data_IF_156514491607
#
_entry.id   IF_156514491607
#
_cell.length_a   1.000
_cell.length_b   1.000
_cell.length_c   1.000
_cell.angle_alpha   90.00
_cell.angle_beta   90.00
_cell.angle_gamma   90.00
#
_symmetry.space_group_name_H-M   'P 1'
#
loop_
_entity.id
_entity.type
_entity.pdbx_description
1 polymer ?
#
# COMPACT_ATOMS: atom_id res chain seq x y z
N UNK A 1 3.59 10.07 -22.07
CA UNK A 1 2.57 9.53 -20.86
C UNK A 1 2.96 9.09 -19.46
N UNK A 2 2.81 10.62 -18.91
CA UNK A 2 3.52 10.68 -17.56
C UNK A 2 2.56 9.73 -16.39
N UNK A 3 3.03 8.99 -15.76
CA UNK A 3 2.45 8.31 -14.36
C UNK A 3 2.40 8.51 -13.52
N UNK A 4 2.62 9.52 -12.59
CA UNK A 4 2.73 9.89 -11.33
C UNK A 4 0.88 9.99 -10.51
N UNK A 5 1.31 9.39 -9.49
CA UNK A 5 -0.17 9.85 -8.72
C UNK A 5 -0.21 11.19 -8.42
N UNK A 6 -1.50 11.64 -8.65
CA UNK A 6 -1.85 12.88 -8.16
C UNK A 6 -2.04 13.38 -7.06
N UNK A 7 -1.12 13.71 -6.24
CA UNK A 7 -1.25 15.28 -5.13
C UNK A 7 -0.95 15.97 -5.90
N UNK A 8 -1.90 17.37 -6.33
CA UNK A 8 -2.05 18.37 -6.74
C UNK A 8 -1.51 19.14 -5.61
N UNK A 9 -0.37 19.85 -5.81
CA UNK A 9 -0.32 21.30 -5.35
C UNK A 9 0.52 22.08 -6.15
N UNK A 10 -0.15 23.31 -6.15
CA UNK A 10 0.42 24.55 -6.67
C UNK A 10 -0.26 24.82 -8.04
N UNK A 11 -1.06 25.88 -7.76
CA UNK A 11 -1.56 26.43 -8.76
C UNK A 11 -1.39 27.93 -8.50
N UNK A 12 -0.07 28.64 -8.63
CA UNK A 12 0.23 29.82 -8.33
C UNK A 12 0.96 30.63 -9.46
N UNK A 13 0.81 30.83 -10.49
CA UNK A 13 2.12 31.91 -11.26
C UNK A 13 3.10 31.67 -12.11
N UNK A 14 2.99 31.88 -13.40
CA UNK A 14 3.79 31.81 -14.38
C UNK A 14 4.42 33.08 -14.28
N UNK A 15 5.69 32.88 -13.98
CA UNK A 15 6.91 33.50 -14.07
C UNK A 15 8.46 33.23 -14.27
N UNK A 16 8.99 33.09 -15.29
CA UNK A 16 10.36 32.46 -15.27
C UNK A 16 11.38 33.54 -14.37
N UNK A 17 12.57 33.32 -13.27
CA UNK A 17 13.48 33.91 -12.80
C UNK A 17 14.61 34.16 -14.00
N UNK A 18 15.50 35.39 -14.21
CA UNK A 18 16.48 35.74 -15.42
C UNK A 18 17.46 35.07 -14.65
N UNK A 19 19.14 34.74 -15.40
CA UNK A 19 19.84 34.20 -14.99
C UNK A 19 20.78 35.26 -14.05
N UNK A 20 21.31 34.40 -12.83
CA UNK A 20 22.40 34.99 -12.20
C UNK A 20 23.46 33.81 -12.68
N UNK A 21 24.63 34.38 -12.47
CA UNK A 21 25.90 33.53 -13.09
C UNK A 21 26.48 33.10 -11.91
N UNK A 22 27.22 32.05 -11.92
CA UNK A 22 28.36 31.55 -11.37
C UNK A 22 28.88 31.02 -10.00
N UNK A 23 29.40 29.53 -9.80
CA UNK A 23 30.57 29.26 -10.23
C UNK A 23 30.48 27.17 -10.11
N UNK A 24 31.80 26.82 -10.39
CA UNK A 24 31.68 25.60 -10.34
C UNK A 24 32.48 24.53 -9.53
N UNK A 25 31.77 24.19 -8.30
CA UNK A 25 32.77 23.21 -7.86
C UNK A 25 32.73 21.81 -7.85
N UNK A 26 34.28 21.54 -7.84
CA UNK A 26 34.35 19.95 -8.13
C UNK A 26 34.34 19.36 -7.06
N UNK A 27 33.85 18.05 -7.31
CA UNK A 27 34.58 16.81 -6.05
C UNK A 27 33.38 16.28 -4.92
N UNK A 28 32.24 15.42 -5.51
CA UNK A 28 32.04 14.18 -4.95
C UNK A 28 31.05 13.37 -6.07
N UNK A 29 32.18 12.33 -6.31
CA UNK A 29 31.65 11.45 -7.34
C UNK A 29 30.45 10.84 -6.41
N UNK A 30 29.44 11.44 -6.70
CA UNK A 30 28.13 10.74 -5.62
C UNK A 30 27.45 9.60 -6.82
N UNK A 31 28.36 8.08 -6.71
CA UNK A 31 27.76 7.01 -6.91
C UNK A 31 26.29 6.88 -6.78
N UNK A 32 25.19 6.82 -7.47
CA UNK A 32 23.88 6.46 -7.07
C UNK A 32 24.01 4.57 -7.08
N UNK A 33 23.81 4.01 -5.78
CA UNK A 33 24.04 2.69 -5.69
C UNK A 33 22.09 2.54 -5.26
N UNK A 34 22.22 1.54 -6.38
CA UNK A 34 20.52 1.29 -6.66
C UNK A 34 20.06 0.60 -5.60
N UNK A 35 19.99 1.05 -4.17
CA UNK A 35 19.26 0.11 -3.32
C UNK A 35 18.47 -0.32 -3.17
N UNK A 36 17.47 0.03 -3.99
CA UNK A 36 15.83 -0.34 -4.44
C UNK A 36 15.43 -1.98 -4.91
N UNK A 37 16.83 -2.45 -5.68
CA UNK A 37 16.74 -3.65 -5.96
C UNK A 37 17.08 -4.58 -5.68
N UNK A 38 17.96 -4.22 -3.95
CA UNK A 38 17.82 -5.61 -2.87
C UNK A 38 16.87 -5.25 -2.07
N UNK A 39 15.93 -4.24 -1.93
CA UNK A 39 14.68 -4.50 -0.84
C UNK A 39 13.81 -5.74 -1.29
N UNK A 40 13.27 -5.34 -2.50
CA UNK A 40 12.11 -5.75 -2.79
C UNK A 40 12.30 -7.45 -3.95
N UNK A 41 13.77 -7.88 -3.72
CA UNK A 41 13.76 -9.34 -3.97
C UNK A 41 13.10 -10.04 -2.59
N UNK A 42 13.81 -9.73 -1.11
CA UNK A 42 13.47 -10.32 -0.46
C UNK A 42 11.45 -10.31 0.08
N UNK A 43 10.95 -9.28 -0.46
CA UNK A 43 9.43 -9.15 -0.33
C UNK A 43 8.78 -10.22 -1.64
N UNK A 44 9.26 -10.48 -2.80
CA UNK A 44 9.40 -11.43 -3.46
C UNK A 44 9.35 -12.56 -3.43
N UNK A 45 10.37 -12.90 -2.76
CA UNK A 45 10.34 -14.08 -2.44
C UNK A 45 9.30 -14.57 -1.18
N UNK A 46 9.24 -14.14 -0.57
CA UNK A 46 8.59 -13.93 0.58
C UNK A 46 6.69 -13.76 -0.05
N UNK A 47 6.40 -13.19 -1.02
CA UNK A 47 5.12 -13.01 -1.76
C UNK A 47 4.68 -14.21 -2.91
N UNK A 48 6.07 -15.09 -2.88
CA UNK A 48 5.56 -16.06 -3.66
C UNK A 48 6.16 -17.31 -2.38
N UNK A 49 6.36 -17.18 -2.22
CA UNK A 49 5.80 -17.97 -0.34
C UNK A 49 4.16 -18.51 -0.38
N UNK A 50 3.98 -17.17 -0.02
CA UNK A 50 2.54 -16.57 0.05
C UNK A 50 1.58 -17.12 -0.79
N UNK A 51 1.72 -16.71 -2.22
CA UNK A 51 1.08 -17.28 -3.30
C UNK A 51 0.79 -18.93 -3.09
N UNK A 52 1.83 -19.72 -3.46
CA UNK A 52 1.92 -20.87 -3.33
C UNK A 52 1.08 -21.54 -2.20
N UNK A 53 1.67 -21.26 -0.66
CA UNK A 53 0.98 -21.46 0.43
C UNK A 53 -0.82 -21.24 0.32
N UNK A 54 -1.07 -20.22 -0.35
CA UNK A 54 -3.05 -20.06 -0.31
C UNK A 54 -3.09 -20.93 -1.38
N UNK A 55 -2.91 -21.42 -2.53
CA UNK A 55 -3.15 -21.93 -3.95
C UNK A 55 -2.96 -23.63 -2.84
N UNK A 56 -1.98 -24.28 -2.54
CA UNK A 56 -2.04 -25.34 -1.95
C UNK A 56 -3.35 -25.73 -1.10
N UNK A 57 -3.85 -24.73 -0.14
CA UNK A 57 -4.97 -24.61 0.49
C UNK A 57 -6.30 -24.28 -0.52
N UNK A 58 -6.12 -23.93 -1.84
CA UNK A 58 -7.40 -23.85 -2.63
C UNK A 58 -8.04 -22.41 -1.86
N UNK A 59 -6.87 -21.50 -1.59
CA UNK A 59 -7.84 -20.09 -0.81
C UNK A 59 -7.15 -18.93 -2.13
N UNK A 60 -8.70 -18.26 -2.40
CA UNK A 60 -8.24 -16.66 -3.20
C UNK A 60 -7.93 -16.00 -2.27
N UNK A 61 -6.29 -15.44 -2.63
CA UNK A 61 -5.97 -14.21 -1.51
C UNK A 61 -6.24 -12.49 -2.36
N UNK A 62 -6.97 -11.79 -2.20
CA UNK A 62 -6.97 -10.46 -2.55
C UNK A 62 -5.99 -9.62 -1.60
N UNK A 63 -5.06 -8.71 -2.51
CA UNK A 63 -4.60 -7.38 -2.11
C UNK A 63 -5.07 -6.55 -2.31
N UNK A 64 -6.60 -5.72 -1.24
CA UNK A 64 -6.79 -4.35 -1.68
C UNK A 64 -5.90 -3.05 -0.83
N UNK A 65 -5.52 -2.45 -1.66
CA UNK A 65 -4.79 -1.17 -1.90
C UNK A 65 -5.56 -0.26 -1.92
N UNK A 66 -5.11 1.35 -1.43
CA UNK A 66 -6.60 2.30 -1.12
C UNK A 66 -6.02 3.70 -0.61
N UNK A 67 -6.14 4.86 -1.58
CA UNK A 67 -6.06 6.07 -0.47
C UNK A 67 -6.65 6.04 1.10
N UNK A 68 -6.08 6.96 1.98
CA UNK A 68 -7.31 6.76 3.22
C UNK A 68 -8.56 7.19 3.18
N UNK A 69 -9.40 6.99 3.73
CA UNK A 69 -11.43 7.28 3.68
C UNK A 69 -11.82 6.90 2.04
N UNK A 70 -10.89 5.89 1.46
CA UNK A 70 -11.68 5.57 -0.04
C UNK A 70 -12.73 4.72 -0.05
N UNK A 71 -13.10 4.40 1.58
CA UNK A 71 -14.00 3.26 1.65
C UNK A 71 -13.92 2.07 1.68
N UNK A 72 -12.04 1.62 1.95
CA UNK A 72 -11.82 0.22 2.03
C UNK A 72 -13.02 -0.41 3.09
N UNK A 73 -13.18 -0.42 4.10
CA UNK A 73 -13.43 -1.22 5.38
C UNK A 73 -15.02 -1.51 4.57
N UNK A 74 -15.64 -0.42 4.52
CA UNK A 74 -17.20 0.14 3.70
C UNK A 74 -17.35 -0.94 2.78
N UNK A 75 -16.80 -1.49 1.71
CA UNK A 75 -16.26 -2.08 0.80
C UNK A 75 -15.92 -3.80 1.24
N UNK A 76 -15.86 -3.84 1.87
CA UNK A 76 -15.36 -5.33 2.58
C UNK A 76 -16.29 -5.46 4.04
N UNK A 77 -17.30 -4.77 4.06
CA UNK A 77 -18.25 -4.83 4.98
C UNK A 77 -19.21 -5.40 3.93
N UNK A 78 -19.56 -4.87 3.21
CA UNK A 78 -20.61 -5.17 1.80
C UNK A 78 -20.49 -6.37 1.55
N UNK A 79 -19.23 -6.56 1.24
CA UNK A 79 -18.29 -8.25 0.39
C UNK A 79 -18.43 -8.97 1.32
N UNK A 80 -18.20 -9.00 2.53
CA UNK A 80 -19.08 -10.08 3.75
C UNK A 80 -20.31 -10.58 3.50
N UNK A 81 -21.17 -9.24 3.56
CA UNK A 81 -22.57 -9.32 3.79
C UNK A 81 -23.10 -9.87 2.37
N UNK A 82 -22.44 -9.74 1.70
CA UNK A 82 -23.60 -9.96 0.15
C UNK A 82 -22.58 -11.72 -0.44
N UNK A 83 -21.62 -11.81 0.07
CA UNK A 83 -20.33 -13.46 -0.29
C UNK A 83 -20.72 -14.10 1.08
N UNK A 84 -20.60 -13.87 2.30
CA UNK A 84 -20.38 -14.32 3.41
C UNK A 84 -21.26 -16.33 3.74
N UNK A 85 -21.87 -16.49 3.01
CA UNK A 85 -23.13 -17.30 2.91
C UNK A 85 -22.89 -18.21 1.81
N UNK A 86 -21.84 -17.48 0.98
CA UNK A 86 -21.41 -18.41 -0.41
C UNK A 86 -19.88 -18.54 -0.13
N UNK A 87 -19.05 -18.02 0.42
CA UNK A 87 -17.46 -18.72 0.68
C UNK A 87 -17.36 -18.37 2.32
N UNK A 88 -16.39 -19.03 2.45
CA UNK A 88 -15.73 -18.36 3.93
C UNK A 88 -14.66 -17.37 3.77
N UNK A 89 -15.12 -16.37 4.75
CA UNK A 89 -13.75 -15.31 4.23
C UNK A 89 -13.41 -15.14 5.25
N UNK A 90 -12.04 -14.37 5.10
CA UNK A 90 -11.01 -13.76 6.38
C UNK A 90 -10.48 -12.94 6.03
N UNK A 91 -9.84 -11.54 7.01
CA UNK A 91 -9.81 -10.29 6.68
C UNK A 91 -8.30 -10.23 7.15
N UNK A 92 -7.40 -9.62 6.54
CA UNK A 92 -6.15 -8.97 7.25
C UNK A 92 -5.35 -7.88 6.82
N UNK A 93 -6.10 -6.89 8.02
CA UNK A 93 -6.04 -5.29 8.06
C UNK A 93 -5.12 -4.70 8.58
N UNK A 94 -4.18 -4.51 7.22
CA UNK A 94 -2.84 -3.52 7.47
C UNK A 94 -2.67 -1.97 7.61
N UNK A 95 -2.87 -1.88 8.88
CA UNK A 95 -3.14 0.13 8.98
C UNK A 95 -2.26 -0.01 10.30
N UNK A 96 -1.73 1.60 10.12
CA UNK A 96 -1.23 2.32 11.57
C UNK A 96 -2.54 2.56 12.24
N UNK A 97 -3.79 2.73 11.95
CA UNK A 97 -4.90 2.85 12.62
C UNK A 97 -5.27 2.14 13.21
N UNK A 98 -5.69 2.27 14.39
CA UNK A 98 -6.03 1.09 15.53
C UNK A 98 -6.98 -0.40 15.04
N UNK A 99 -7.26 -0.68 15.88
CA UNK A 99 -7.92 -1.96 15.75
C UNK A 99 -9.67 -2.16 15.25
N UNK A 100 -9.88 -0.65 15.28
CA UNK A 100 -11.15 -0.28 14.99
C UNK A 100 -11.66 -1.10 13.78
N UNK A 101 -10.79 -1.00 12.70
CA UNK A 101 -11.49 -2.14 11.37
C UNK A 101 -11.46 -3.43 11.36
N UNK A 102 -10.13 -3.99 12.05
CA UNK A 102 -10.72 -5.12 12.50
C UNK A 102 -11.70 -5.72 13.28
N UNK A 103 -12.19 -4.49 14.30
CA UNK A 103 -13.45 -5.21 15.20
C UNK A 103 -14.31 -5.03 14.34
N UNK A 104 -15.13 -3.95 13.92
CA UNK A 104 -15.68 -3.23 12.61
C UNK A 104 -16.17 -4.90 11.71
N UNK A 105 -15.32 -5.44 11.10
CA UNK A 105 -14.77 -6.55 10.52
C UNK A 105 -15.80 -7.86 11.03
N UNK A 106 -15.23 -8.14 12.55
CA UNK A 106 -15.83 -9.16 13.21
C UNK A 106 -16.27 -9.12 13.56
N UNK A 107 -17.47 -8.13 13.94
CA UNK A 107 -19.09 -7.66 14.36
C UNK A 107 -19.85 -8.07 12.82
N UNK A 108 -19.37 -8.73 11.84
CA UNK A 108 -19.73 -9.12 10.64
C UNK A 108 -19.83 -10.77 10.64
N UNK A 109 -19.25 -11.55 11.93
CA UNK A 109 -19.11 -12.45 11.96
C UNK A 109 -17.61 -13.22 11.14
N UNK A 110 -17.04 -12.70 10.64
CA UNK A 110 -15.89 -13.03 10.03
C UNK A 110 -14.55 -12.75 11.18
N UNK A 111 -13.53 -13.88 10.63
CA UNK A 111 -12.22 -13.88 11.21
C UNK A 111 -11.51 -12.55 10.86
N UNK A 112 -11.15 -11.68 11.65
CA UNK A 112 -9.77 -10.33 10.93
C UNK A 112 -9.30 -10.11 11.79
N UNK A 113 -7.84 -10.69 11.34
CA UNK A 113 -6.44 -10.35 11.92
C UNK A 113 -5.90 -8.87 11.28
N UNK A 114 -5.72 -8.14 12.81
CA UNK A 114 -4.95 -6.80 12.50
C UNK A 114 -3.17 -7.26 12.73
N UNK A 115 -2.43 -6.70 11.69
CA UNK A 115 -1.13 -6.10 11.71
C UNK A 115 -0.72 -4.79 11.60
N UNK A 116 0.05 -4.67 12.75
CA UNK A 116 0.49 -3.26 12.88
C UNK A 116 1.46 -3.11 11.96
N UNK A 117 1.94 -2.02 11.26
CA UNK A 117 2.70 -1.73 10.46
C UNK A 117 4.39 -1.08 11.09
N UNK A 118 3.89 -0.71 12.25
CA UNK A 118 4.89 0.01 13.24
C UNK A 118 4.22 1.67 13.54
N UNK A 119 4.95 1.87 14.04
CA UNK A 119 5.06 3.44 14.19
C UNK A 119 5.82 4.28 13.42
N UNK A 120 5.04 5.12 12.62
CA UNK A 120 6.13 6.27 11.65
C UNK A 120 7.41 7.15 13.03
#
# INVERSE_FOLDING_TARGET
MCTHCGCSISTASEQPPEPAAEDPQPGRDTTAVGVFQSLLVENDHQATHNRRHFDTHGVLAINLMSSPGAGKTALLESTIDGLGERCRIAVIEGDLATENDARRIRAKGVNAVQISTGTA
#
